data_IF_851396753571
#
_entry.id   IF_851396753571
#
_cell.length_a   1.000
_cell.length_b   1.000
_cell.length_c   1.000
_cell.angle_alpha   90.00
_cell.angle_beta   90.00
_cell.angle_gamma   90.00
#
_symmetry.space_group_name_H-M   'P 1'
#
loop_
_entity.id
_entity.type
_entity.pdbx_description
1 polymer ?
#
# COMPACT_ATOMS: atom_id res chain seq x y z
N UNK A 1 31.69 6.87 -66.94
CA UNK A 1 30.60 6.94 -65.87
C UNK A 1 30.26 5.80 -64.89
N UNK A 2 31.13 5.74 -63.86
CA UNK A 2 31.44 4.78 -63.11
C UNK A 2 31.78 5.10 -61.36
N UNK A 3 31.23 5.53 -60.69
CA UNK A 3 30.82 5.91 -59.19
C UNK A 3 29.66 5.30 -58.51
N UNK A 4 30.57 3.83 -58.07
CA UNK A 4 29.46 2.95 -57.09
C UNK A 4 29.76 3.60 -55.84
N UNK A 5 28.26 3.73 -54.79
CA UNK A 5 28.72 4.68 -53.63
C UNK A 5 29.18 3.36 -52.75
N UNK A 6 30.15 4.10 -51.48
CA UNK A 6 30.79 3.49 -50.91
C UNK A 6 29.58 3.86 -49.87
N UNK A 7 29.00 2.33 -49.04
CA UNK A 7 28.27 1.95 -48.10
C UNK A 7 29.22 1.75 -47.04
N UNK A 8 29.38 3.10 -45.73
CA UNK A 8 30.00 2.75 -44.34
C UNK A 8 29.15 1.51 -43.73
N UNK A 9 29.72 0.41 -43.51
CA UNK A 9 28.84 -0.34 -43.02
C UNK A 9 29.04 0.55 -41.42
N UNK A 10 28.14 0.76 -40.33
CA UNK A 10 28.04 0.86 -38.89
C UNK A 10 28.11 -0.25 -38.28
N UNK A 11 29.55 -0.96 -38.07
CA UNK A 11 29.51 -1.89 -37.13
C UNK A 11 28.90 -1.13 -35.43
N UNK A 12 27.63 -2.23 -35.46
CA UNK A 12 27.06 -1.93 -34.22
C UNK A 12 27.74 -2.41 -33.09
N UNK A 13 28.28 -2.13 -31.90
CA UNK A 13 29.26 -2.42 -31.05
C UNK A 13 27.89 -2.65 -29.84
N UNK A 14 27.84 -4.38 -30.11
CA UNK A 14 26.78 -5.17 -29.35
C UNK A 14 27.36 -4.35 -28.20
N UNK A 15 26.84 -3.80 -27.06
CA UNK A 15 27.14 -3.72 -25.37
C UNK A 15 26.23 -4.42 -25.14
N UNK A 16 27.38 -5.67 -24.64
CA UNK A 16 26.51 -7.20 -23.84
C UNK A 16 26.76 -6.29 -22.45
N UNK A 17 25.84 -5.59 -22.31
CA UNK A 17 25.14 -5.35 -20.76
C UNK A 17 25.93 -7.32 -19.83
N UNK A 18 26.72 -6.85 -19.44
CA UNK A 18 27.06 -8.15 -18.51
C UNK A 18 26.49 -7.65 -16.83
N UNK A 19 25.22 -8.20 -17.20
CA UNK A 19 24.36 -8.24 -15.42
C UNK A 19 25.23 -9.00 -14.97
N UNK A 20 25.94 -8.70 -14.04
CA UNK A 20 26.77 -9.60 -12.81
C UNK A 20 25.78 -10.19 -12.30
N UNK A 21 25.81 -12.04 -12.42
CA UNK A 21 24.79 -12.39 -11.42
C UNK A 21 25.21 -11.79 -10.37
N UNK A 22 24.27 -12.02 -8.93
CA UNK A 22 24.67 -11.88 -7.79
C UNK A 22 25.14 -12.60 -7.34
N UNK A 23 26.71 -13.09 -6.64
CA UNK A 23 27.54 -13.77 -6.37
C UNK A 23 27.05 -14.12 -4.92
N UNK A 24 27.58 -15.58 -4.54
CA UNK A 24 27.31 -16.13 -3.21
C UNK A 24 28.39 -15.86 -2.38
N UNK A 25 28.67 -14.60 -1.74
CA UNK A 25 30.10 -14.63 -1.18
C UNK A 25 29.98 -14.72 0.37
N UNK A 26 29.28 -14.22 0.88
CA UNK A 26 28.68 -14.70 2.56
C UNK A 26 27.37 -15.26 3.04
N UNK A 27 27.98 -16.19 3.63
CA UNK A 27 26.93 -17.18 4.05
C UNK A 27 26.98 -16.47 5.76
N UNK A 28 25.55 -16.57 6.41
CA UNK A 28 24.77 -16.08 7.32
C UNK A 28 24.38 -17.65 8.64
N UNK A 29 25.04 -17.63 9.77
CA UNK A 29 24.47 -17.96 10.89
C UNK A 29 24.54 -17.76 12.34
N UNK A 30 23.51 -16.89 12.12
CA UNK A 30 23.13 -15.47 13.24
C UNK A 30 22.63 -15.75 13.93
N UNK A 31 22.82 -16.38 15.51
CA UNK A 31 21.80 -16.10 16.59
C UNK A 31 21.03 -14.76 17.10
N UNK A 32 20.11 -14.20 17.11
CA UNK A 32 19.98 -13.06 17.93
C UNK A 32 18.47 -13.73 18.69
N UNK A 33 18.87 -13.58 20.08
CA UNK A 33 18.03 -13.89 21.53
C UNK A 33 17.65 -12.71 22.11
N UNK A 34 16.87 -12.31 22.71
CA UNK A 34 16.67 -11.03 23.64
C UNK A 34 15.06 -11.73 24.14
N UNK A 35 15.10 -12.08 25.72
CA UNK A 35 14.06 -13.03 26.44
C UNK A 35 12.87 -11.43 26.63
N UNK A 36 13.70 -10.37 27.00
CA UNK A 36 13.25 -8.98 27.15
C UNK A 36 14.17 -8.03 26.71
N UNK A 37 13.13 -6.92 26.59
CA UNK A 37 13.45 -5.34 26.02
C UNK A 37 14.00 -5.13 24.51
N UNK A 38 13.31 -5.87 23.51
CA UNK A 38 13.59 -5.33 22.10
C UNK A 38 12.52 -4.56 21.91
N UNK A 39 13.14 -3.11 22.36
CA UNK A 39 11.76 -2.21 21.87
C UNK A 39 11.78 -1.69 20.63
N UNK A 40 10.52 -1.40 19.83
CA UNK A 40 10.54 -0.69 18.48
C UNK A 40 9.75 0.51 19.09
N UNK A 41 10.32 1.71 18.82
CA UNK A 41 9.76 3.14 19.29
C UNK A 41 9.63 3.78 18.02
N UNK A 42 8.64 4.45 17.72
CA UNK A 42 8.28 5.32 16.84
C UNK A 42 7.34 6.39 17.34
N UNK A 43 6.67 7.26 16.16
CA UNK A 43 5.99 8.40 16.63
C UNK A 43 4.52 6.99 16.70
N UNK A 44 4.53 6.42 15.86
CA UNK A 44 3.20 5.45 15.35
C UNK A 44 3.45 4.08 16.31
N UNK A 45 4.10 3.83 16.70
CA UNK A 45 4.34 2.67 17.46
C UNK A 45 5.08 1.99 18.97
N UNK A 46 4.69 1.99 19.81
CA UNK A 46 5.97 1.53 21.24
C UNK A 46 5.56 -0.23 21.45
N UNK A 47 6.28 -0.47 20.89
CA UNK A 47 6.12 -2.35 21.04
C UNK A 47 7.41 -3.28 22.14
N UNK A 48 7.59 -3.46 23.16
CA UNK A 48 8.11 -4.48 23.11
C UNK A 48 8.44 -6.08 23.14
N UNK A 49 9.33 -6.69 22.68
CA UNK A 49 9.48 -7.90 22.27
C UNK A 49 10.39 -8.88 22.59
N UNK A 50 9.66 -10.03 22.73
CA UNK A 50 10.95 -10.99 22.79
C UNK A 50 11.39 -11.41 21.45
N UNK A 51 12.53 -12.20 21.69
CA UNK A 51 13.18 -12.53 20.07
C UNK A 51 13.65 -13.83 20.09
N UNK A 52 13.65 -14.83 18.94
CA UNK A 52 14.61 -16.22 19.59
C UNK A 52 14.54 -16.08 17.68
N UNK A 53 15.93 -15.34 16.88
CA UNK A 53 15.87 -15.25 15.63
C UNK A 53 17.32 -16.21 15.35
N UNK A 54 17.43 -16.60 14.02
CA UNK A 54 18.83 -17.39 13.36
C UNK A 54 18.29 -17.05 11.99
N UNK A 55 19.39 -16.20 11.63
CA UNK A 55 19.69 -15.33 10.02
C UNK A 55 20.51 -16.27 9.77
N UNK A 56 19.62 -17.03 8.73
CA UNK A 56 20.69 -18.38 8.19
C UNK A 56 20.87 -18.00 6.17
N UNK A 57 21.36 -18.32 5.62
CA UNK A 57 21.29 -18.33 3.89
C UNK A 57 22.46 -17.46 3.94
N UNK A 58 22.73 -17.02 2.50
CA UNK A 58 23.57 -16.00 1.98
C UNK A 58 23.16 -14.94 1.42
N UNK A 59 24.28 -13.60 1.42
CA UNK A 59 23.90 -12.33 0.52
C UNK A 59 22.62 -12.22 -0.45
N UNK A 60 23.07 -12.94 -0.93
CA UNK A 60 21.34 -13.18 -2.06
C UNK A 60 20.33 -13.86 -1.79
N UNK A 61 20.62 -14.94 -1.57
CA UNK A 61 19.62 -15.45 -0.38
C UNK A 61 19.36 -16.04 1.09
N UNK A 62 19.38 -14.94 2.27
CA UNK A 62 19.22 -14.64 3.52
C UNK A 62 17.56 -15.47 3.52
N UNK A 63 17.97 -16.26 4.87
CA UNK A 63 16.86 -17.18 5.43
C UNK A 63 16.48 -16.73 6.78
N UNK A 64 15.39 -16.66 7.44
CA UNK A 64 15.21 -16.59 8.77
C UNK A 64 14.28 -17.57 9.65
N UNK A 65 14.79 -18.21 10.90
CA UNK A 65 13.83 -19.22 11.78
C UNK A 65 13.89 -18.56 12.90
N UNK A 66 12.90 -18.90 13.97
CA UNK A 66 12.53 -18.90 14.80
C UNK A 66 11.36 -18.09 14.95
N UNK A 67 11.05 -17.34 16.19
CA UNK A 67 10.06 -16.21 16.48
C UNK A 67 10.29 -14.96 17.28
N UNK A 68 9.56 -14.12 16.93
CA UNK A 68 9.25 -12.44 17.53
C UNK A 68 7.64 -12.49 18.77
N UNK A 69 7.56 -12.28 19.39
CA UNK A 69 6.47 -12.28 20.12
C UNK A 69 6.25 -11.08 20.85
N UNK A 70 5.12 -10.28 20.89
CA UNK A 70 5.11 -9.16 21.48
C UNK A 70 4.78 -9.35 22.78
N UNK A 71 5.42 -8.78 24.16
CA UNK A 71 4.88 -9.08 25.28
C UNK A 71 4.11 -7.90 25.73
N UNK A 72 4.21 -6.63 25.08
CA UNK A 72 3.55 -5.36 25.50
C UNK A 72 3.60 -4.16 24.39
N UNK A 73 2.47 -3.27 23.84
CA UNK A 73 2.66 -2.58 23.36
C UNK A 73 1.29 -1.91 22.49
N UNK A 74 1.59 -0.90 21.69
CA UNK A 74 0.26 -0.24 20.88
C UNK A 74 0.80 0.32 19.39
N UNK A 75 0.12 0.40 18.48
CA UNK A 75 0.30 0.74 17.06
C UNK A 75 -0.73 1.85 16.54
N UNK A 76 -0.40 2.65 16.35
CA UNK A 76 -1.29 3.14 15.43
C UNK A 76 -1.89 3.12 14.02
N UNK A 77 -2.57 2.92 14.00
CA UNK A 77 -3.68 2.68 12.73
C UNK A 77 -4.49 3.39 11.93
N UNK A 78 -4.98 3.65 10.73
CA UNK A 78 -5.87 4.85 10.90
C UNK A 78 -6.22 5.76 12.11
N UNK A 79 -5.44 6.57 12.17
CA UNK A 79 -5.29 7.33 13.31
C UNK A 79 -5.72 7.04 14.85
N UNK A 80 -6.51 5.29 14.57
CA UNK A 80 -6.79 4.58 15.94
C UNK A 80 -5.67 4.09 16.18
N UNK A 81 -5.08 4.37 18.02
CA UNK A 81 -4.48 3.38 18.64
C UNK A 81 -5.31 2.07 19.02
N UNK A 82 -4.04 0.92 19.00
CA UNK A 82 -4.77 -0.36 19.18
C UNK A 82 -3.42 -0.70 20.14
N UNK A 83 -4.05 -1.09 21.49
CA UNK A 83 -3.47 -2.03 22.11
C UNK A 83 -3.21 -3.29 21.54
N UNK A 84 -2.24 -3.72 21.34
CA UNK A 84 -1.41 -5.46 21.50
C UNK A 84 -1.97 -6.17 21.95
N UNK A 85 -3.04 -7.03 22.18
CA UNK A 85 -3.69 -8.16 23.31
C UNK A 85 -2.50 -9.61 23.13
N UNK A 86 -2.07 -9.87 21.81
CA UNK A 86 -1.11 -10.97 21.41
C UNK A 86 -0.69 -10.89 20.32
N UNK A 87 0.58 -10.88 20.39
CA UNK A 87 1.09 -10.90 18.50
C UNK A 87 2.15 -12.09 18.64
N UNK A 88 2.50 -12.51 17.29
CA UNK A 88 3.13 -13.97 17.41
C UNK A 88 4.03 -13.55 15.93
N UNK A 89 4.82 -13.96 15.40
CA UNK A 89 5.78 -13.58 14.03
C UNK A 89 6.50 -15.21 13.91
N UNK A 90 6.18 -15.93 13.10
CA UNK A 90 7.12 -16.99 13.13
C UNK A 90 7.76 -17.71 12.10
N UNK A 91 8.88 -17.20 11.86
CA UNK A 91 10.10 -17.30 10.53
C UNK A 91 10.06 -19.14 10.35
N UNK A 92 9.91 -19.76 9.23
CA UNK A 92 10.09 -21.01 9.21
C UNK A 92 11.24 -21.12 7.83
N UNK A 93 11.22 -20.60 6.87
CA UNK A 93 12.23 -20.33 5.78
C UNK A 93 13.54 -20.22 5.47
N UNK A 94 14.54 -21.28 5.21
CA UNK A 94 16.27 -21.18 5.74
C UNK A 94 16.68 -20.45 4.40
N UNK A 95 15.81 -19.80 3.40
CA UNK A 95 16.21 -19.43 2.10
C UNK A 95 15.24 -17.96 1.55
N UNK A 96 14.05 -17.34 2.45
CA UNK A 96 13.62 -16.26 2.62
C UNK A 96 13.24 -15.70 3.38
N UNK A 97 13.22 -14.60 3.85
CA UNK A 97 12.36 -13.75 5.21
C UNK A 97 10.54 -13.67 4.33
N UNK A 98 10.21 -14.86 4.84
CA UNK A 98 8.77 -15.43 4.77
C UNK A 98 7.55 -15.61 6.02
N UNK A 99 7.54 -14.23 6.48
CA UNK A 99 7.07 -14.56 8.35
C UNK A 99 5.82 -14.95 7.74
N UNK A 100 4.94 -16.06 8.73
CA UNK A 100 3.98 -16.23 9.79
C UNK A 100 3.16 -15.21 10.72
N UNK A 101 2.07 -14.64 10.63
CA UNK A 101 1.80 -13.60 11.77
C UNK A 101 0.25 -14.53 12.58
N UNK A 102 -0.18 -14.08 13.47
CA UNK A 102 -1.46 -13.77 14.20
C UNK A 102 -0.78 -12.81 15.28
N UNK A 103 -1.89 -11.99 14.77
CA UNK A 103 -1.90 -10.68 15.93
C UNK A 103 -3.39 -10.44 16.56
N UNK A 104 -3.83 -9.99 17.44
CA UNK A 104 -4.85 -9.92 18.11
C UNK A 104 -4.70 -8.34 18.55
N UNK A 105 -5.36 -7.48 18.39
CA UNK A 105 -5.67 -6.16 19.00
C UNK A 105 -6.83 -5.59 19.47
N UNK A 106 -7.08 -4.53 20.29
CA UNK A 106 -8.28 -3.63 20.74
C UNK A 106 -7.91 -2.48 20.63
N UNK A 107 -9.00 -1.45 20.25
CA UNK A 107 -9.02 -0.40 20.18
C UNK A 107 -10.57 0.21 20.47
N UNK A 108 -10.71 1.43 20.79
CA UNK A 108 -11.84 2.20 21.29
C UNK A 108 -12.29 3.24 20.46
N UNK A 109 -13.30 3.42 20.11
CA UNK A 109 -13.88 4.11 18.76
C UNK A 109 -14.97 4.75 19.39
N UNK A 110 -15.33 6.16 19.35
CA UNK A 110 -16.65 6.52 20.27
C UNK A 110 -17.49 5.72 21.35
N UNK A 111 -16.78 5.25 21.96
CA UNK A 111 -17.20 4.09 23.46
C UNK A 111 -17.69 2.98 22.62
N UNK A 112 -16.70 2.40 21.50
CA UNK A 112 -17.47 1.29 21.04
C UNK A 112 -16.14 0.37 20.61
N UNK A 113 -16.25 -0.85 21.71
CA UNK A 113 -14.75 -1.50 22.01
C UNK A 113 -14.42 -2.49 20.45
N UNK A 114 -13.28 -2.12 19.85
CA UNK A 114 -13.25 -2.95 18.74
C UNK A 114 -11.93 -4.00 19.01
N UNK A 115 -12.44 -5.26 18.45
CA UNK A 115 -11.33 -6.11 18.43
C UNK A 115 -11.15 -6.54 16.90
N UNK A 116 -9.86 -6.49 16.79
CA UNK A 116 -8.90 -7.20 15.31
C UNK A 116 -7.95 -8.32 15.58
N UNK A 117 -8.36 -9.28 14.43
CA UNK A 117 -7.72 -10.58 14.57
C UNK A 117 -6.75 -10.40 12.75
N UNK A 118 -5.40 -10.50 12.58
CA UNK A 118 -5.11 -10.01 11.40
C UNK A 118 -4.03 -11.48 11.62
N UNK A 119 -4.07 -12.30 11.13
CA UNK A 119 -3.48 -13.64 10.97
C UNK A 119 -2.97 -14.11 9.56
N UNK A 120 -2.33 -15.10 9.15
CA UNK A 120 -1.87 -15.25 7.85
C UNK A 120 -0.10 -15.10 7.62
N UNK A 121 0.09 -14.95 6.46
CA UNK A 121 1.34 -14.51 5.75
C UNK A 121 1.37 -12.94 4.89
N UNK A 122 2.39 -12.94 4.48
CA UNK A 122 2.44 -11.34 3.37
C UNK A 122 1.85 -11.93 2.14
N UNK A 123 1.62 -12.92 1.31
CA UNK A 123 1.11 -13.02 0.56
C UNK A 123 -0.98 -13.52 0.47
N UNK A 124 -0.94 -14.18 1.79
CA UNK A 124 -2.54 -14.84 2.16
C UNK A 124 -2.36 -14.34 3.47
N UNK A 125 -3.05 -13.28 4.29
CA UNK A 125 -3.85 -13.42 5.24
C UNK A 125 -5.43 -12.87 5.24
N UNK A 126 -5.36 -13.09 6.67
CA UNK A 126 -7.41 -13.01 6.66
C UNK A 126 -6.96 -12.08 7.89
N UNK A 127 -8.24 -10.68 7.87
CA UNK A 127 -8.56 -9.89 8.37
C UNK A 127 -10.00 -9.94 9.07
N UNK A 128 -9.77 -9.95 10.48
CA UNK A 128 -11.49 -10.21 10.84
C UNK A 128 -11.86 -8.86 12.13
N UNK A 129 -12.92 -8.63 12.01
CA UNK A 129 -13.29 -7.48 13.37
C UNK A 129 -14.27 -7.82 14.12
N UNK A 130 -14.24 -7.61 15.14
CA UNK A 130 -15.97 -7.72 16.28
C UNK A 130 -15.62 -6.37 17.10
N UNK A 131 -17.24 -6.10 17.20
CA UNK A 131 -17.08 -5.16 17.99
C UNK A 131 -18.38 -5.14 19.91
N UNK A 132 -18.14 -4.82 20.89
CA UNK A 132 -19.15 -4.80 21.72
C UNK A 132 -19.55 -2.91 21.64
N UNK A 133 -20.97 -2.86 21.03
CA UNK A 133 -21.79 -3.59 21.20
C UNK A 133 -21.92 -4.07 20.09
N UNK A 134 -22.35 -5.32 19.27
CA UNK A 134 -22.04 -5.69 17.85
C UNK A 134 -22.65 -4.56 16.84
N UNK A 135 -21.80 -5.20 15.66
CA UNK A 135 -21.77 -3.93 14.44
C UNK A 135 -21.61 -4.85 13.48
N UNK A 136 -21.97 -4.56 11.93
CA UNK A 136 -21.56 -5.11 11.18
C UNK A 136 -20.38 -5.04 10.70
N UNK A 137 -19.58 -5.45 9.95
CA UNK A 137 -18.18 -5.54 9.56
C UNK A 137 -17.85 -3.95 9.37
N UNK A 138 -18.70 -3.86 7.82
CA UNK A 138 -18.78 -2.95 7.19
C UNK A 138 -18.80 -1.22 8.00
N UNK A 139 -20.13 -1.60 9.36
CA UNK A 139 -19.59 -0.56 10.22
C UNK A 139 -18.78 -0.24 11.49
N UNK A 140 -18.43 -1.10 11.30
CA UNK A 140 -16.80 -1.38 11.93
C UNK A 140 -15.71 -0.62 11.14
N UNK A 141 -15.94 -1.21 10.39
CA UNK A 141 -14.02 -0.90 9.21
C UNK A 141 -14.74 0.86 8.92
N UNK A 142 -15.87 1.21 8.82
CA UNK A 142 -16.30 2.50 8.53
C UNK A 142 -16.37 3.53 9.75
N UNK A 143 -16.12 3.28 11.40
CA UNK A 143 -15.87 3.83 12.46
C UNK A 143 -14.70 3.85 12.69
N UNK A 144 -13.78 2.69 12.02
CA UNK A 144 -12.54 2.93 12.56
C UNK A 144 -11.46 3.61 11.21
N UNK A 145 -11.91 4.07 10.16
CA UNK A 145 -11.27 4.52 9.49
C UNK A 145 -11.93 6.20 9.14
N UNK A 146 -13.46 6.25 10.15
CA UNK A 146 -13.48 7.87 9.66
C UNK A 146 -13.83 8.52 11.37
N UNK A 147 -14.04 7.71 12.00
CA UNK A 147 -14.32 7.82 13.39
C UNK A 147 -15.54 8.45 13.77
N UNK A 148 -17.17 8.16 12.49
CA UNK A 148 -18.05 8.77 12.52
C UNK A 148 -18.90 7.03 12.27
N UNK A 149 -20.20 7.00 13.21
CA UNK A 149 -21.01 5.58 13.00
C UNK A 149 -21.78 5.78 11.85
N UNK A 150 -21.91 4.68 10.66
CA UNK A 150 -22.57 4.44 9.44
C UNK A 150 -23.96 5.47 9.81
N UNK A 151 -24.45 4.95 10.70
CA UNK A 151 -26.31 5.15 10.81
C UNK A 151 -26.45 6.62 10.79
N UNK A 152 -25.56 7.48 11.68
CA UNK A 152 -25.34 8.71 12.58
C UNK A 152 -25.12 9.58 11.21
N UNK A 153 -24.14 9.22 10.40
CA UNK A 153 -23.54 9.90 9.39
C UNK A 153 -24.76 9.64 7.58
N UNK A 154 -25.26 8.63 7.67
CA UNK A 154 -26.66 8.46 6.87
C UNK A 154 -28.11 9.51 7.58
N UNK A 155 -28.22 9.42 8.71
CA UNK A 155 -28.97 9.91 9.69
C UNK A 155 -29.06 11.54 9.37
N UNK A 156 -27.69 12.02 9.22
CA UNK A 156 -27.52 13.65 9.34
C UNK A 156 -27.37 13.83 8.15
N UNK A 157 -27.66 13.75 6.73
CA UNK A 157 -27.56 14.06 5.41
C UNK A 157 -28.77 14.33 5.53
N UNK A 158 -28.75 15.17 4.40
CA UNK A 158 -30.14 16.58 4.29
C UNK A 158 -31.33 15.49 3.47
N UNK A 159 -31.88 14.78 3.79
CA UNK A 159 -33.75 14.32 2.74
C UNK A 159 -33.02 13.84 1.53
N UNK A 160 -31.32 13.33 1.70
CA UNK A 160 -31.69 12.80 0.43
C UNK A 160 -31.35 10.80 0.35
N UNK A 161 -32.33 10.47 0.34
CA UNK A 161 -32.19 8.88 0.09
C UNK A 161 -31.28 8.05 -0.97
N UNK A 162 -30.40 7.52 -0.59
CA UNK A 162 -29.61 6.80 -1.40
C UNK A 162 -28.10 6.25 -0.93
N UNK A 163 -27.82 5.14 -0.81
CA UNK A 163 -26.86 4.40 -0.87
C UNK A 163 -25.64 4.77 -0.82
N UNK A 164 -25.89 5.55 -2.41
CA UNK A 164 -24.58 5.96 -2.54
C UNK A 164 -23.60 7.21 -2.37
N UNK A 165 -24.46 8.08 -1.55
CA UNK A 165 -24.00 9.71 -1.40
C UNK A 165 -23.54 9.49 -0.28
N UNK A 166 -23.69 8.63 0.88
CA UNK A 166 -22.98 8.11 2.23
C UNK A 166 -21.83 7.59 1.66
N UNK A 167 -22.00 6.75 1.07
CA UNK A 167 -20.81 5.78 0.22
C UNK A 167 -19.95 7.35 -0.45
N UNK A 168 -19.90 8.22 -0.58
CA UNK A 168 -18.99 9.24 -1.20
C UNK A 168 -18.13 9.77 -0.04
N UNK A 169 -19.11 10.71 0.99
CA UNK A 169 -18.74 11.11 1.90
C UNK A 169 -18.03 10.21 2.96
N UNK A 170 -18.33 8.88 3.17
CA UNK A 170 -17.73 8.28 4.32
C UNK A 170 -16.26 8.10 3.44
N UNK A 171 -15.92 7.66 1.72
CA UNK A 171 -15.11 7.41 1.14
C UNK A 171 -13.99 8.69 1.23
N UNK A 172 -14.20 9.40 1.16
CA UNK A 172 -13.67 10.83 1.46
C UNK A 172 -12.87 11.03 2.98
N UNK A 173 -13.56 11.28 3.87
CA UNK A 173 -13.07 10.81 5.29
C UNK A 173 -12.07 9.61 5.36
N UNK A 174 -12.21 8.60 4.97
CA UNK A 174 -11.44 7.59 4.95
C UNK A 174 -9.97 7.79 4.13
N UNK A 175 -10.26 8.44 2.69
CA UNK A 175 -9.33 8.77 2.11
C UNK A 175 -8.72 9.34 2.28
N UNK A 176 -9.08 11.04 3.01
CA UNK A 176 -7.97 11.62 3.54
C UNK A 176 -7.15 11.55 5.18
N UNK A 177 -8.00 10.44 5.57
CA UNK A 177 -6.98 9.86 6.97
C UNK A 177 -6.17 8.73 6.29
N UNK A 178 -6.14 7.54 5.58
CA UNK A 178 -4.91 7.01 4.74
C UNK A 178 -4.73 7.80 4.31
N UNK A 179 -4.91 8.69 3.41
CA UNK A 179 -3.57 9.79 2.83
C UNK A 179 -2.48 10.28 3.58
N UNK A 180 -3.21 11.13 4.68
CA UNK A 180 -1.95 11.26 5.65
C UNK A 180 -1.33 10.06 6.38
N UNK A 181 -1.39 9.38 6.62
CA UNK A 181 -0.74 8.13 7.30
C UNK A 181 0.48 7.42 6.71
N UNK A 182 -0.18 7.25 4.96
CA UNK A 182 1.32 6.79 4.01
C UNK A 182 1.58 7.85 3.81
N UNK A 183 1.02 9.03 3.46
CA UNK A 183 2.17 9.99 3.01
C UNK A 183 3.35 9.90 3.88
N UNK A 184 2.92 11.01 5.05
CA UNK A 184 4.32 10.84 5.63
C UNK A 184 5.05 9.61 6.17
N UNK A 185 4.51 8.56 5.85
CA UNK A 185 5.54 7.49 6.40
C UNK A 185 6.16 6.45 5.38
N UNK A 186 5.31 6.69 4.75
CA UNK A 186 6.29 6.07 2.70
C UNK A 186 6.56 6.26 1.98
N UNK A 187 6.21 7.83 1.55
CA UNK A 187 5.80 8.64 0.55
C UNK A 187 4.83 8.13 -0.62
N UNK A 188 4.10 7.17 -0.36
CA UNK A 188 3.16 7.02 -1.13
C UNK A 188 1.43 7.53 -0.43
N UNK A 189 0.75 8.63 -0.82
CA UNK A 189 -0.62 8.68 -0.57
C UNK A 189 -1.79 7.74 -0.92
N UNK A 190 -2.58 7.10 -0.63
CA UNK A 190 -3.83 6.46 -0.51
C UNK A 190 -5.22 6.97 -0.45
N UNK A 191 -5.79 7.45 -1.40
CA UNK A 191 -6.74 8.30 -1.41
C UNK A 191 -8.36 7.60 -1.75
N UNK A 192 -9.60 8.17 -2.14
CA UNK A 192 -10.68 7.72 -2.49
C UNK A 192 -10.56 8.62 -3.23
N UNK A 193 -11.08 8.64 -4.72
CA UNK A 193 -11.83 9.86 -5.27
C UNK A 193 -13.55 9.04 -5.75
N UNK A 194 -14.27 10.40 -6.00
CA UNK A 194 -15.80 10.02 -6.06
C UNK A 194 -15.88 11.07 -6.90
N UNK A 195 -15.67 10.61 -8.76
CA UNK A 195 -15.70 12.10 -9.68
C UNK A 195 -17.49 11.14 -10.44
N UNK A 196 -18.34 11.60 -10.69
CA UNK A 196 -19.04 11.37 -11.33
C UNK A 196 -19.85 9.93 -10.73
N UNK A 197 -19.92 9.83 -9.96
CA UNK A 197 -20.54 8.46 -9.19
C UNK A 197 -20.22 7.41 -9.34
N UNK A 198 -18.72 7.31 -9.97
CA UNK A 198 -17.63 6.16 -9.89
C UNK A 198 -16.75 6.39 -8.56
N UNK A 199 -16.79 5.34 -8.04
CA UNK A 199 -15.87 5.65 -6.53
C UNK A 199 -14.49 5.09 -7.02
N UNK A 200 -13.35 5.81 -6.91
CA UNK A 200 -12.05 4.65 -7.47
C UNK A 200 -10.97 4.77 -6.03
N UNK A 201 -10.59 3.81 -5.46
CA UNK A 201 -9.34 3.56 -4.75
C UNK A 201 -8.13 4.31 -5.49
N UNK A 202 -7.18 5.26 -5.34
CA UNK A 202 -6.45 5.60 -5.64
C UNK A 202 -4.53 5.24 -4.77
N UNK A 203 -4.02 5.08 -5.65
CA UNK A 203 -2.29 5.26 -4.66
C UNK A 203 -1.27 5.64 -5.70
N UNK A 204 -0.81 7.32 -5.00
CA UNK A 204 -0.04 7.88 -5.48
C UNK A 204 1.11 8.40 -4.68
N UNK A 205 2.41 8.32 -5.16
CA UNK A 205 3.68 8.56 -5.13
C UNK A 205 4.30 9.12 -5.65
N UNK A 206 5.22 9.94 -5.37
CA UNK A 206 6.94 10.01 -6.23
C UNK A 206 7.76 8.66 -5.85
N UNK A 207 8.06 7.80 -7.23
CA UNK A 207 9.15 7.00 -7.59
C UNK A 207 10.56 7.45 -7.39
N UNK A 208 10.94 8.51 -8.63
CA UNK A 208 12.35 9.74 -8.91
C UNK A 208 12.04 10.75 -8.33
N UNK A 209 12.96 11.33 -8.39
CA UNK A 209 12.96 12.90 -8.06
C UNK A 209 11.92 13.16 -9.61
N UNK A 210 11.08 14.31 -9.49
CA UNK A 210 10.32 14.45 -10.49
C UNK A 210 9.72 13.29 -11.10
N UNK A 211 9.16 12.14 -11.17
CA UNK A 211 8.67 11.26 -11.39
C UNK A 211 7.42 10.76 -10.31
N UNK A 212 6.44 10.58 -10.87
CA UNK A 212 5.06 10.13 -10.25
C UNK A 212 4.40 9.39 -10.37
N UNK A 213 3.97 8.45 -10.07
CA UNK A 213 3.08 6.89 -10.28
C UNK A 213 1.62 7.36 -9.50
N UNK A 214 0.30 7.66 -10.16
CA UNK A 214 -0.78 7.07 -9.72
C UNK A 214 -1.42 6.08 -10.25
N UNK A 215 -1.71 4.52 -9.22
CA UNK A 215 -2.50 3.49 -9.61
C UNK A 215 -3.60 3.75 -8.70
N UNK A 216 -4.83 3.45 -9.55
CA UNK A 216 -6.10 3.12 -9.28
C UNK A 216 -6.80 2.24 -9.67
N UNK A 217 -7.91 1.94 -8.71
CA UNK A 217 -9.16 1.06 -8.93
C UNK A 217 -10.44 1.11 -8.91
N UNK A 218 -11.68 0.68 -9.73
CA UNK A 218 -12.62 1.54 -9.61
C UNK A 218 -13.32 0.42 -8.64
N UNK A 219 -14.21 0.89 -7.61
CA UNK A 219 -14.95 0.15 -7.04
C UNK A 219 -16.24 -0.96 -7.47
N UNK A 220 -16.83 -0.05 -8.48
CA UNK A 220 -18.28 -0.21 -8.56
C UNK A 220 -17.88 -0.88 -10.41
N UNK A 221 -17.00 -0.19 -10.88
CA UNK A 221 -17.06 -0.69 -12.58
C UNK A 221 -15.84 -1.64 -12.68
N UNK A 222 -14.72 -1.49 -11.46
CA UNK A 222 -13.69 -2.19 -11.96
C UNK A 222 -12.47 -2.02 -12.81
N UNK A 223 -12.73 -0.55 -13.24
CA UNK A 223 -11.66 -0.05 -13.64
C UNK A 223 -10.23 -0.03 -13.04
N UNK A 224 -9.23 -0.49 -13.73
CA UNK A 224 -7.93 -0.51 -13.13
C UNK A 224 -6.98 0.60 -14.09
N UNK A 225 -6.56 1.53 -13.63
CA UNK A 225 -5.62 2.66 -14.97
C UNK A 225 -4.48 2.60 -13.54
N UNK A 226 -3.54 2.87 -14.42
CA UNK A 226 -2.10 3.69 -14.15
C UNK A 226 -1.80 5.05 -14.86
N UNK A 227 -1.06 6.23 -14.00
CA UNK A 227 -1.19 7.62 -14.51
C UNK A 227 0.74 7.62 -14.59
N UNK A 228 1.30 8.03 -15.02
CA UNK A 228 2.99 8.26 -14.74
C UNK A 228 2.35 9.55 -15.23
N UNK A 229 3.31 10.36 -14.17
CA UNK A 229 3.76 11.53 -14.49
C UNK A 229 5.39 12.15 -14.79
N UNK A 230 5.59 12.81 -15.53
CA UNK A 230 7.03 13.23 -15.40
C UNK A 230 7.12 14.80 -15.38
N UNK A 231 8.50 15.29 -14.46
CA UNK A 231 7.87 17.33 -14.43
C UNK A 231 9.11 17.21 -15.09
N UNK A 232 9.35 17.27 -16.40
CA UNK A 232 10.31 17.89 -17.32
C UNK A 232 11.07 19.35 -16.95
N UNK A 233 10.40 20.23 -16.80
CA UNK A 233 10.38 21.55 -16.17
C UNK A 233 9.61 22.10 -15.76
N UNK A 234 9.78 23.57 -14.75
CA UNK A 234 8.81 23.73 -13.70
C UNK A 234 7.60 24.14 -14.67
N UNK A 235 7.06 24.29 -15.55
CA UNK A 235 5.77 24.66 -15.91
C UNK A 235 5.51 23.85 -17.02
N UNK A 236 6.00 22.49 -16.91
CA UNK A 236 5.37 21.48 -18.34
C UNK A 236 6.12 20.19 -17.70
N UNK A 237 5.05 19.38 -17.59
CA UNK A 237 4.88 17.66 -17.05
C UNK A 237 4.50 17.02 -18.71
N UNK A 238 5.29 16.21 -18.83
CA UNK A 238 4.90 14.65 -19.92
C UNK A 238 3.73 13.67 -18.81
N UNK A 239 2.74 13.43 -19.33
CA UNK A 239 1.62 12.14 -18.62
C UNK A 239 1.95 10.76 -19.78
N UNK A 240 2.14 9.65 -18.98
CA UNK A 240 1.66 8.61 -19.65
C UNK A 240 -0.07 8.17 -18.87
N UNK A 241 -0.69 8.23 -19.58
CA UNK A 241 -2.12 7.15 -19.09
C UNK A 241 -2.00 5.50 -19.22
N UNK A 242 -2.71 4.49 -18.17
CA UNK A 242 -3.43 3.22 -19.16
C UNK A 242 -4.33 2.56 -18.45
N UNK A 243 -5.48 2.17 -18.83
CA UNK A 243 -6.70 1.77 -18.03
C UNK A 243 -7.63 0.31 -18.93
N UNK A 244 -8.04 -0.13 -17.75
CA UNK A 244 -8.19 -1.88 -18.67
C UNK A 244 -9.83 -1.61 -19.56
N UNK A 245 -10.46 -0.19 -19.47
CA UNK A 245 -11.64 0.00 -20.42
C UNK A 245 -12.54 -0.86 -20.12
N UNK A 246 -12.46 -1.13 -18.27
CA UNK A 246 -13.34 -2.17 -18.07
C UNK A 246 -14.83 -1.60 -18.11
N UNK A 247 -15.65 -2.60 -18.76
CA UNK A 247 -17.27 -1.91 -19.19
C UNK A 247 -17.69 -1.74 -20.55
N UNK A 248 -16.78 -1.49 -21.20
CA UNK A 248 -16.96 -1.35 -22.77
C UNK A 248 -16.47 -2.72 -22.96
N UNK A 249 -17.69 -2.91 -24.34
CA UNK A 249 -17.94 -4.27 -25.38
C UNK A 249 -16.77 -4.21 -26.00
N UNK A 250 -16.20 -3.63 -26.44
CA UNK A 250 -14.95 -3.20 -27.52
C UNK A 250 -14.11 -3.16 -26.86
N UNK A 251 -13.44 -3.29 -25.35
CA UNK A 251 -12.41 -3.09 -24.72
C UNK A 251 -11.04 -3.90 -25.41
N UNK A 252 -9.83 -3.06 -25.87
CA UNK A 252 -9.11 -4.03 -26.38
C UNK A 252 -8.05 -5.03 -25.34
N UNK A 253 -7.84 -6.18 -25.15
CA UNK A 253 -7.40 -6.91 -24.14
C UNK A 253 -6.03 -6.31 -23.46
N UNK A 254 -5.51 -5.47 -23.91
CA UNK A 254 -3.93 -5.08 -23.20
C UNK A 254 -4.87 -3.25 -22.73
N UNK A 255 -6.14 -2.99 -22.48
CA UNK A 255 -6.92 -1.91 -22.59
C UNK A 255 -6.39 -0.47 -23.36
N UNK A 256 -6.46 0.69 -22.85
CA UNK A 256 -5.91 1.64 -23.07
C UNK A 256 -5.17 3.06 -22.88
N UNK A 257 -4.06 2.75 -23.95
CA UNK A 257 -2.70 3.89 -23.91
C UNK A 257 -3.24 5.37 -23.86
N UNK A 258 -2.95 6.23 -23.27
CA UNK A 258 -2.85 7.89 -23.31
C UNK A 258 -1.47 8.62 -22.99
N UNK A 259 -1.60 9.54 -24.35
CA UNK A 259 -0.09 10.36 -23.50
C UNK A 259 -0.47 11.86 -23.60
N UNK A 260 0.15 12.28 -22.82
CA UNK A 260 -0.03 14.03 -22.66
C UNK A 260 1.06 14.58 -22.26
N UNK A 261 0.57 16.09 -22.46
CA UNK A 261 1.57 17.12 -21.99
C UNK A 261 0.59 18.31 -21.03
N UNK A 262 0.85 18.33 -19.75
CA UNK A 262 0.24 19.41 -18.83
C UNK A 262 0.84 20.50 -18.60
N UNK A 263 0.27 21.68 -18.99
CA UNK A 263 1.25 22.85 -18.31
C UNK A 263 0.68 23.84 -17.42
N UNK A 264 1.63 23.67 -16.28
CA UNK A 264 1.53 24.08 -15.04
C UNK A 264 1.28 25.92 -14.95
N UNK A 265 0.89 26.14 -14.32
CA UNK A 265 0.41 28.01 -14.31
C UNK A 265 0.01 28.27 -13.05
N UNK A 266 1.32 28.89 -12.28
CA UNK A 266 1.10 29.58 -10.93
C UNK A 266 0.85 31.15 -10.88
N UNK A 267 -0.46 31.29 -9.93
CA UNK A 267 -0.72 32.73 -10.42
C UNK A 267 -0.51 33.04 -8.74
N UNK A 268 0.49 34.07 -8.77
CA UNK A 268 0.71 34.47 -7.50
C UNK A 268 -0.18 35.57 -7.25
#
# INVERSE_FOLDING_TARGET
SYFSNVGRQKQSSGSQVYEKEAEESVFFNIAVRADDNVGVRSNLAEIDTSVDLILVGSNIAPGLKGSVDVIDGWATVLQNRYEITQATVQFYDEQRIFPSFDINAETEVKGTKIYVNVSGNPLNYRLSFRSDPPMSERDIFFLLATGVNYDEFMAGGSGVSGDEAAGIAAQQLVGSQISKLTGDTTGFEVGFDSSSGNTRLKVSGELEKDLYLTMYRGLVDEELGAELEYDFYRYVAGIGTWNNLAGYDDAPEVGAFGAGLRVKIDFQ
#
